data_IF_710391280756
#
_entry.id   IF_710391280756
#
_cell.length_a   1.000
_cell.length_b   1.000
_cell.length_c   1.000
_cell.angle_alpha   90.00
_cell.angle_beta   90.00
_cell.angle_gamma   90.00
#
_symmetry.space_group_name_H-M   'P 1'
#
loop_
_entity.id
_entity.type
_entity.pdbx_description
1 polymer ?
#
# COMPACT_ATOMS: atom_id res chain seq x y z
N UNK A 1 -15.22 13.77 0.84
CA UNK A 1 -13.48 13.93 1.35
C UNK A 1 -13.43 12.65 1.46
N UNK A 2 -14.56 11.53 1.74
CA UNK A 2 -14.22 10.21 1.73
C UNK A 2 -12.75 9.53 1.04
N UNK A 3 -12.15 9.85 0.04
CA UNK A 3 -10.76 9.22 -0.24
C UNK A 3 -9.48 10.28 -0.33
N UNK A 4 -9.84 11.70 0.03
CA UNK A 4 -8.91 12.46 -0.36
C UNK A 4 -7.36 12.45 0.59
N UNK A 5 -7.43 11.97 1.40
CA UNK A 5 -6.05 11.63 2.35
C UNK A 5 -5.58 10.41 1.93
N UNK A 6 -6.12 9.31 1.25
CA UNK A 6 -5.59 8.20 0.72
C UNK A 6 -4.62 8.58 -0.60
N UNK A 7 -5.51 9.31 -1.38
CA UNK A 7 -5.08 10.31 -2.36
C UNK A 7 -3.63 11.06 -2.41
N UNK A 8 -3.77 11.99 -1.09
CA UNK A 8 -2.93 12.57 -0.45
C UNK A 8 -1.34 12.13 -0.40
N UNK A 9 -1.28 10.72 0.50
CA UNK A 9 -0.77 9.39 0.50
C UNK A 9 -0.01 9.06 -0.85
N UNK A 10 -0.78 9.03 -1.88
CA UNK A 10 -0.05 8.61 -3.23
C UNK A 10 0.75 9.90 -4.07
N UNK A 11 -0.02 10.97 -3.61
CA UNK A 11 1.04 12.28 -4.48
C UNK A 11 2.17 12.18 -3.37
N UNK A 12 2.24 12.54 -2.44
CA UNK A 12 3.12 12.72 -1.23
C UNK A 12 4.69 11.92 -1.50
N UNK A 13 3.89 10.14 -2.08
CA UNK A 13 5.47 9.48 -2.80
C UNK A 13 5.88 10.47 -4.12
N UNK A 14 5.45 10.98 -4.90
CA UNK A 14 5.85 10.92 -6.10
C UNK A 14 6.46 12.40 -6.20
N UNK A 15 6.42 13.07 -5.09
CA UNK A 15 7.12 14.53 -5.06
C UNK A 15 8.49 14.51 -4.48
N UNK A 16 9.41 13.40 -3.70
CA UNK A 16 10.36 12.82 -3.14
C UNK A 16 11.76 12.74 -4.38
N UNK A 17 11.23 12.85 -6.01
CA UNK A 17 11.68 12.13 -6.59
C UNK A 17 13.07 13.23 -7.75
N UNK A 18 12.79 14.60 -7.07
CA UNK A 18 13.75 15.59 -7.77
C UNK A 18 14.88 15.40 -6.89
N UNK A 19 15.38 14.91 -5.69
CA UNK A 19 16.84 15.51 -5.29
C UNK A 19 17.71 13.85 -4.88
N UNK A 20 16.83 12.83 -5.58
CA UNK A 20 17.62 11.60 -5.82
C UNK A 20 18.10 11.35 -6.91
N UNK A 21 18.11 11.96 -7.98
CA UNK A 21 18.87 12.12 -9.23
C UNK A 21 20.08 12.15 -9.57
N UNK A 22 20.77 12.86 -8.39
CA UNK A 22 22.49 12.98 -7.77
C UNK A 22 22.89 11.47 -7.47
N UNK A 23 22.39 10.78 -7.46
CA UNK A 23 22.90 9.27 -6.60
C UNK A 23 23.02 8.36 -7.53
N UNK A 24 22.72 8.34 -8.98
CA UNK A 24 22.94 7.68 -10.12
C UNK A 24 24.16 7.58 -10.77
N UNK A 25 25.42 7.55 -9.46
CA UNK A 25 26.39 6.69 -9.89
C UNK A 25 26.38 5.40 -9.49
N UNK A 26 26.20 4.58 -10.34
CA UNK A 26 25.81 3.05 -10.05
C UNK A 26 27.16 2.31 -9.35
N UNK A 27 26.98 2.79 -8.59
CA UNK A 27 27.67 1.97 -7.58
C UNK A 27 28.35 0.77 -7.55
N UNK A 28 29.93 0.50 -7.93
CA UNK A 28 30.49 -0.62 -8.42
C UNK A 28 30.33 -1.50 -7.57
N UNK A 29 29.76 -1.11 -5.75
CA UNK A 29 29.36 -2.26 -4.39
C UNK A 29 28.38 -3.35 -5.28
N UNK A 30 29.20 -4.34 -5.34
CA UNK A 30 28.00 -5.42 -5.30
C UNK A 30 27.42 -5.80 -4.51
N UNK A 31 27.55 -5.53 -3.01
CA UNK A 31 27.39 -5.78 -1.82
C UNK A 31 26.10 -4.98 -1.59
N UNK A 32 26.28 -3.65 -2.11
CA UNK A 32 24.94 -2.70 -1.94
C UNK A 32 23.73 -2.99 -2.62
N UNK A 33 24.33 -3.45 -4.05
CA UNK A 33 23.42 -3.72 -5.61
C UNK A 33 22.54 -5.23 -5.04
N UNK A 34 23.08 -6.05 -4.24
CA UNK A 34 22.81 -7.45 -3.61
C UNK A 34 21.56 -6.87 -2.79
N UNK A 35 21.93 -5.83 -1.41
CA UNK A 35 20.77 -5.78 -0.94
C UNK A 35 19.85 -4.78 -0.94
N UNK A 36 19.76 -3.97 -2.19
CA UNK A 36 18.76 -3.68 -2.84
C UNK A 36 17.84 -4.13 -3.64
N UNK A 37 18.32 -4.87 -4.18
CA UNK A 37 18.07 -6.58 -4.94
C UNK A 37 16.81 -6.68 -4.01
N UNK A 38 17.04 -7.44 -2.97
CA UNK A 38 16.87 -7.95 -2.19
C UNK A 38 15.92 -7.22 -1.10
N UNK A 39 16.02 -5.77 -1.13
CA UNK A 39 14.78 -4.83 -0.29
C UNK A 39 13.75 -4.67 -1.82
N UNK A 40 14.08 -4.86 -2.76
CA UNK A 40 12.73 -4.57 -3.56
C UNK A 40 12.46 -5.51 -3.69
N UNK A 41 12.21 -6.73 -3.61
CA UNK A 41 12.22 -7.87 -4.35
C UNK A 41 10.98 -8.32 -2.95
N UNK A 42 11.35 -8.12 -1.76
CA UNK A 42 10.42 -7.92 -0.20
C UNK A 42 9.10 -6.57 -0.47
N UNK A 43 9.44 -5.67 -1.26
CA UNK A 43 8.37 -4.50 -0.85
C UNK A 43 6.90 -5.02 -2.25
N UNK A 44 8.11 -5.59 -2.90
CA UNK A 44 6.76 -6.25 -4.15
C UNK A 44 6.29 -7.27 -4.10
N UNK A 45 6.85 -8.10 -3.27
CA UNK A 45 6.31 -9.85 -2.53
C UNK A 45 4.89 -8.87 -1.45
N UNK A 46 5.29 -8.26 -0.77
CA UNK A 46 4.31 -7.49 0.48
C UNK A 46 2.94 -6.63 -0.28
N UNK A 47 3.68 -5.85 -1.36
CA UNK A 47 2.77 -5.30 -2.65
C UNK A 47 1.52 -6.36 -3.01
N UNK A 48 2.10 -7.31 -3.84
CA UNK A 48 1.59 -7.93 -4.26
C UNK A 48 0.43 -8.72 -3.38
N UNK A 49 1.07 -9.13 -1.94
CA UNK A 49 0.03 -10.10 -0.70
C UNK A 49 -1.24 -9.01 -0.71
N UNK A 50 -0.46 -7.55 -0.12
CA UNK A 50 -1.77 -6.42 0.15
C UNK A 50 -3.18 -6.59 -1.45
N UNK A 51 -2.14 -7.01 -2.28
CA UNK A 51 -3.08 -6.33 -3.91
C UNK A 51 -3.62 -7.74 -4.20
N UNK A 52 -3.44 -9.33 -3.78
CA UNK A 52 -4.11 -10.25 -3.68
C UNK A 52 -5.14 -9.91 -2.73
N UNK A 53 -5.70 -9.30 -1.44
CA UNK A 53 -6.70 -9.04 -0.89
C UNK A 53 -7.78 -8.65 -1.46
N UNK A 54 -7.44 -8.20 -2.82
CA UNK A 54 -8.58 -7.84 -3.57
C UNK A 54 -9.22 -8.62 -4.10
N UNK A 55 -8.41 -9.87 -4.77
CA UNK A 55 -8.99 -11.18 -5.40
C UNK A 55 -9.41 -11.81 -4.26
N UNK A 56 -9.18 -11.71 -3.07
CA UNK A 56 -9.34 -12.86 -1.88
C UNK A 56 -11.03 -12.17 -1.17
N UNK A 57 -11.18 -10.57 -1.73
CA UNK A 57 -12.53 -10.19 -0.83
C UNK A 57 -13.50 -9.87 -1.85
N UNK A 58 -13.24 -10.16 -3.16
CA UNK A 58 -13.37 -9.64 -4.73
C UNK A 58 -15.12 -9.53 -4.55
N UNK A 59 -16.31 -10.52 -3.64
CA UNK A 59 -17.65 -10.90 -2.83
C UNK A 59 -18.14 -9.11 -2.56
N UNK A 60 -16.87 -8.23 -2.10
CA UNK A 60 -16.83 -7.49 -1.48
C UNK A 60 -16.44 -5.89 -2.42
N UNK A 61 -16.77 -5.60 -2.85
CA UNK A 61 -16.29 -4.41 -3.53
C UNK A 61 -15.53 -3.52 -2.67
N UNK A 62 -15.95 -2.76 -1.76
CA UNK A 62 -15.72 -1.73 -0.54
C UNK A 62 -13.99 -2.32 -0.05
N UNK A 63 -14.09 -3.96 0.80
CA UNK A 63 -13.31 -4.55 0.96
C UNK A 63 -12.25 -4.79 -0.12
N UNK A 64 -12.53 -5.05 -1.36
CA UNK A 64 -11.43 -5.46 -2.31
C UNK A 64 -10.79 -4.14 -2.63
N UNK A 65 -11.48 -2.88 -2.65
CA UNK A 65 -11.01 -1.88 -3.03
C UNK A 65 -9.87 -1.14 -2.05
N UNK A 66 -10.34 -1.43 -0.89
CA UNK A 66 -9.13 -1.07 0.35
C UNK A 66 -8.43 -1.60 0.41
N UNK A 67 -7.93 -3.15 -0.15
CA UNK A 67 -6.91 -3.66 -0.16
C UNK A 67 -5.85 -3.22 -1.18
N UNK A 68 -6.47 -2.94 -2.54
CA UNK A 68 -6.27 -2.35 -3.48
C UNK A 68 -5.43 -1.05 -3.37
N UNK A 69 -6.39 0.16 -2.40
CA UNK A 69 -5.22 1.11 -1.78
C UNK A 69 -4.28 0.97 -0.97
N UNK A 70 -4.30 0.14 0.36
CA UNK A 70 -3.37 -0.25 1.41
C UNK A 70 -2.10 -0.44 0.30
N UNK A 71 -2.49 -1.76 -0.89
CA UNK A 71 -0.95 -2.23 -1.59
C UNK A 71 0.13 -1.03 -2.07
N UNK A 72 -1.18 0.26 -3.05
CA UNK A 72 -0.54 1.43 -3.41
C UNK A 72 -0.01 2.17 -2.34
N UNK A 73 -0.50 2.37 -1.34
CA UNK A 73 0.08 3.36 -0.16
C UNK A 73 1.22 2.63 0.68
N UNK A 74 1.40 1.45 0.48
CA UNK A 74 2.79 0.60 1.17
C UNK A 74 3.69 1.02 -0.07
N UNK A 75 3.37 0.69 -1.67
CA UNK A 75 4.12 1.06 -2.71
C UNK A 75 5.09 2.65 -2.68
N UNK A 76 3.81 3.31 -2.63
CA UNK A 76 4.21 4.71 -3.00
C UNK A 76 5.21 5.06 -2.23
N UNK A 77 5.24 4.78 -0.63
CA UNK A 77 5.29 5.62 0.46
C UNK A 77 6.61 5.14 0.79
N UNK A 78 7.65 3.30 0.08
CA UNK A 78 8.53 2.89 0.42
C UNK A 78 9.56 4.17 0.07
N UNK A 79 10.78 4.42 0.99
CA UNK A 79 11.90 4.97 0.90
C UNK A 79 12.47 5.12 -0.72
N UNK A 80 12.48 3.80 -0.53
CA UNK A 80 13.17 3.10 -2.34
C UNK A 80 12.65 2.88 -3.49
N UNK A 81 11.35 3.43 -3.59
CA UNK A 81 10.62 3.12 -4.60
C UNK A 81 10.91 3.40 -5.98
N UNK A 82 11.50 4.47 -6.10
CA UNK A 82 12.14 5.03 -7.32
C UNK A 82 13.57 4.11 -7.47
N UNK A 83 14.53 4.06 -6.74
CA UNK A 83 15.60 3.13 -6.93
C UNK A 83 14.89 1.27 -7.46
N UNK A 84 14.04 0.94 -6.83
CA UNK A 84 13.33 -0.30 -7.19
C UNK A 84 12.50 -0.16 -8.48
N UNK A 85 12.05 1.05 -9.01
CA UNK A 85 11.73 0.41 -10.19
C UNK A 85 12.80 1.08 -11.58
N UNK A 86 13.82 1.49 -11.06
CA UNK A 86 14.81 1.60 -11.98
C UNK A 86 15.89 0.06 -12.38
N UNK A 87 15.12 -0.97 -11.23
CA UNK A 87 15.81 -1.94 -11.19
C UNK A 87 15.24 -3.46 -12.52
N UNK A 88 15.91 -2.98 -13.62
CA UNK A 88 15.13 -3.43 -14.78
C UNK A 88 14.79 -5.49 -14.65
N UNK A 89 15.92 -6.22 -13.78
CA UNK A 89 15.48 -7.42 -13.50
C UNK A 89 14.71 -7.46 -12.59
N UNK A 90 13.25 -6.43 -12.25
CA UNK A 90 12.34 -6.30 -11.08
C UNK A 90 10.95 -6.61 -12.26
N UNK A 91 11.35 -6.00 -13.57
CA UNK A 91 9.89 -6.06 -14.07
C UNK A 91 9.56 -7.28 -14.82
N UNK A 92 10.43 -8.41 -14.91
CA UNK A 92 10.23 -9.88 -15.32
C UNK A 92 9.44 -10.70 -14.41
N UNK A 93 10.17 -10.37 -13.08
CA UNK A 93 9.82 -10.62 -11.46
C UNK A 93 8.28 -10.21 -11.13
N UNK A 94 8.02 -9.00 -11.49
CA UNK A 94 6.10 -8.60 -11.30
C UNK A 94 5.43 -9.20 -12.34
N UNK A 95 5.84 -9.32 -14.05
CA UNK A 95 4.88 -10.47 -14.44
C UNK A 95 4.35 -11.30 -14.27
N UNK A 96 5.70 -12.36 -14.12
CA UNK A 96 5.40 -13.67 -13.20
C UNK A 96 4.58 -13.87 -11.80
N UNK A 97 4.74 -12.45 -11.05
CA UNK A 97 3.84 -12.49 -9.98
C UNK A 97 2.11 -11.46 -10.38
N UNK A 98 1.76 -11.36 -11.47
CA UNK A 98 0.56 -10.75 -12.08
C UNK A 98 -0.51 -11.97 -12.11
N UNK A 99 -1.49 -12.00 -10.87
CA UNK A 99 -2.09 -12.86 -10.87
C UNK A 99 -4.00 -13.11 -11.38
N UNK A 100 -3.29 -12.25 -12.82
CA UNK A 100 -4.94 -11.92 -13.48
C UNK A 100 -5.35 -13.41 -14.43
N UNK A 101 -4.81 -14.37 -14.12
CA UNK A 101 -5.72 -15.61 -14.17
C UNK A 101 -5.19 -16.92 -12.90
N UNK A 102 -6.49 -17.00 -11.90
CA UNK A 102 -5.94 -17.90 -11.36
C UNK A 102 -7.32 -18.62 -11.20
N UNK A 103 -7.45 -20.08 -11.14
CA UNK A 103 -7.91 -21.08 -11.16
C UNK A 103 -8.58 -20.98 -9.76
N UNK A 104 -10.31 -21.37 -9.39
CA UNK A 104 -10.67 -21.16 -8.44
C UNK A 104 -10.17 -21.75 -7.36
N UNK A 105 -9.36 -22.74 -7.84
CA UNK A 105 -9.10 -23.56 -6.39
C UNK A 105 -7.40 -23.37 -6.23
N UNK A 106 -6.62 -22.97 -7.10
CA UNK A 106 -5.25 -21.62 -6.73
C UNK A 106 -5.71 -21.06 -6.32
N UNK A 107 -7.18 -19.83 -6.26
CA UNK A 107 -7.23 -18.63 -5.68
C UNK A 107 -7.62 -19.05 -4.09
N UNK A 108 -8.31 -20.06 -3.74
CA UNK A 108 -8.83 -20.76 -2.59
C UNK A 108 -7.29 -20.54 -1.43
N UNK A 109 -6.42 -21.60 -2.30
CA UNK A 109 -5.23 -21.59 -1.69
C UNK A 109 -4.05 -20.48 -1.60
N UNK A 110 -4.63 -19.49 -2.55
CA UNK A 110 -3.28 -18.31 -1.99
C UNK A 110 -4.18 -17.44 -0.71
N UNK A 111 -5.30 -16.89 -1.05
CA UNK A 111 -6.12 -16.60 0.18
C UNK A 111 -5.72 -17.50 1.13
N UNK A 112 -5.74 -18.27 1.55
CA UNK A 112 -6.06 -18.99 2.97
C UNK A 112 -4.00 -18.87 3.49
N UNK A 113 -3.01 -19.30 2.31
CA UNK A 113 -1.57 -19.34 3.30
C UNK A 113 -1.32 -18.20 2.64
N UNK A 114 -1.88 -16.83 2.66
CA UNK A 114 -1.27 -15.24 2.37
C UNK A 114 -2.12 -14.45 3.60
N UNK A 115 -2.97 -15.25 4.27
CA UNK A 115 -3.96 -14.40 5.30
C UNK A 115 -3.28 -13.92 6.32
N UNK A 116 -2.28 -14.16 7.26
CA UNK A 116 -1.49 -14.23 7.97
C UNK A 116 -0.70 -12.57 7.85
N UNK A 117 -0.05 -13.24 6.79
CA UNK A 117 0.89 -11.79 5.94
C UNK A 117 0.28 -11.06 5.68
N UNK A 118 -0.92 -10.68 5.01
CA UNK A 118 -1.69 -9.78 4.73
C UNK A 118 -2.33 -9.00 5.66
N UNK A 119 -2.88 -9.75 6.56
CA UNK A 119 -3.59 -9.10 7.76
C UNK A 119 -2.43 -8.56 8.69
N UNK A 120 -0.77 -8.95 8.25
CA UNK A 120 0.16 -7.92 9.58
C UNK A 120 0.85 -7.26 8.80
N UNK A 121 0.58 -6.85 6.92
CA UNK A 121 0.89 -6.08 6.27
C UNK A 121 -0.24 -5.14 6.33
N UNK A 122 -1.57 -5.53 6.49
CA UNK A 122 -2.83 -4.61 6.19
C UNK A 122 -2.18 -3.58 7.66
N UNK A 123 -2.35 -4.39 8.74
CA UNK A 123 -2.21 -3.31 9.95
C UNK A 123 -0.63 -2.49 9.93
N UNK A 124 0.30 -3.14 9.16
CA UNK A 124 1.27 -2.24 9.76
C UNK A 124 1.15 -0.86 8.95
N UNK A 125 0.29 -1.11 7.08
CA UNK A 125 0.10 0.13 6.46
C UNK A 125 -1.00 0.97 7.05
N UNK A 126 -2.01 0.30 7.66
CA UNK A 126 -3.23 0.84 8.77
C UNK A 126 -2.57 2.11 9.95
N UNK A 127 -1.39 1.75 10.57
CA UNK A 127 -0.65 2.22 11.34
C UNK A 127 0.35 3.79 10.72
N UNK A 128 1.15 3.09 9.64
CA UNK A 128 1.29 4.40 9.11
C UNK A 128 0.24 5.52 8.49
N UNK A 129 -0.46 5.19 7.84
CA UNK A 129 -1.50 5.81 7.41
C UNK A 129 -2.08 6.63 8.76
N UNK A 130 -1.99 6.33 10.24
CA UNK A 130 -2.36 7.08 11.46
C UNK A 130 -1.61 7.65 11.63
N UNK A 131 -0.38 7.56 11.30
CA UNK A 131 1.08 8.69 11.62
C UNK A 131 0.86 9.71 10.58
N UNK A 132 0.41 9.63 9.62
CA UNK A 132 0.13 10.97 8.91
C UNK A 132 -1.05 11.62 8.75
N UNK A 133 -2.22 11.35 9.05
CA UNK A 133 -3.51 12.01 9.40
C UNK A 133 -3.61 12.99 9.73
N UNK A 134 -2.42 13.46 10.86
CA UNK A 134 -2.24 14.50 11.37
C UNK A 134 -1.37 15.53 10.47
N UNK A 135 -0.26 15.21 9.78
CA UNK A 135 0.84 16.17 8.97
C UNK A 135 -0.42 16.08 8.00
N UNK A 136 -1.34 15.35 7.42
CA UNK A 136 -2.36 15.88 6.72
C UNK A 136 -3.54 17.02 6.72
N UNK A 137 -4.20 16.84 7.57
CA UNK A 137 -5.33 18.05 8.33
C UNK A 137 -4.00 19.13 8.40
N UNK A 138 -3.07 19.20 9.24
CA UNK A 138 -2.25 20.57 9.11
C UNK A 138 -1.67 21.10 7.86
N UNK A 139 -1.51 20.28 6.46
CA UNK A 139 -0.99 20.96 5.68
C UNK A 139 -2.45 21.08 4.28
N UNK A 140 -3.20 20.13 4.75
CA UNK A 140 -4.66 20.37 3.51
C UNK A 140 -5.78 21.59 4.25
N UNK A 141 -6.11 21.63 5.63
CA UNK A 141 -7.00 22.38 5.99
C UNK A 141 -6.87 23.66 5.91
N UNK A 142 -5.42 24.26 5.62
CA UNK A 142 -5.73 25.63 4.73
C UNK A 142 -5.91 25.92 3.52
N UNK A 143 -5.86 24.83 2.72
CA UNK A 143 -5.86 24.84 1.26
C UNK A 143 -7.56 24.67 0.99
N UNK A 144 -8.23 24.16 1.98
CA UNK A 144 -9.43 24.13 1.63
C UNK A 144 -10.48 25.00 2.98
N UNK A 145 -9.80 25.90 3.44
CA UNK A 145 -10.30 27.18 4.17
C UNK A 145 -11.38 26.48 5.51
N UNK A 146 -10.80 25.52 6.07
CA UNK A 146 -11.57 24.41 7.36
C UNK A 146 -10.38 24.55 8.78
N UNK A 147 -10.95 24.64 9.84
CA UNK A 147 -10.04 24.32 10.76
C UNK A 147 -9.27 23.06 10.75
N UNK A 148 -7.81 22.73 11.34
CA UNK A 148 -7.19 21.69 11.40
C UNK A 148 -7.99 20.98 12.05
N UNK A 149 -8.39 20.91 13.11
CA UNK A 149 -9.16 20.13 14.30
C UNK A 149 -10.41 19.57 13.57
N UNK A 150 -10.90 20.47 12.20
CA UNK A 150 -12.04 19.67 12.03
C UNK A 150 -11.73 18.53 11.06
N UNK A 151 -10.54 19.18 10.21
CA UNK A 151 -10.31 17.86 9.01
C UNK A 151 -9.05 17.11 9.92
N UNK A 152 -9.15 16.98 10.81
CA UNK A 152 -8.53 16.02 11.25
C UNK A 152 -9.33 15.12 11.99
N UNK A 153 -10.38 15.54 12.45
CA UNK A 153 -11.87 14.84 13.45
C UNK A 153 -11.99 13.90 12.04
N UNK A 154 -12.80 14.44 11.48
CA UNK A 154 -13.30 13.82 9.82
C UNK A 154 -12.84 12.80 8.99
N UNK A 155 -11.26 13.27 8.89
CA UNK A 155 -10.00 11.89 8.39
C UNK A 155 -10.11 11.18 9.28
N UNK A 156 -10.38 10.92 10.86
CA UNK A 156 -9.77 9.92 11.36
C UNK A 156 -11.46 9.18 11.54
N UNK A 157 -12.48 9.79 11.34
CA UNK A 157 -13.69 8.92 11.85
C UNK A 157 -14.04 8.25 9.90
N UNK A 158 -13.83 9.32 9.03
CA UNK A 158 -13.83 8.50 7.89
C UNK A 158 -12.88 6.92 7.65
N UNK A 159 -11.31 7.15 8.25
CA UNK A 159 -10.77 6.18 8.23
C UNK A 159 -11.47 4.74 9.00
N UNK A 160 -11.60 5.27 10.54
CA UNK A 160 -12.12 4.54 11.50
C UNK A 160 -13.50 3.67 10.97
N UNK A 161 -14.42 4.03 9.77
CA UNK A 161 -15.76 3.55 9.56
C UNK A 161 -15.60 2.78 8.38
N UNK A 162 -14.04 3.32 7.41
CA UNK A 162 -13.60 2.40 6.42
C UNK A 162 -13.10 0.67 7.06
N UNK A 163 -12.59 1.22 7.43
CA UNK A 163 -11.36 0.29 8.42
C UNK A 163 -12.62 -0.68 9.12
N UNK A 164 -13.76 -0.02 9.72
CA UNK A 164 -14.41 -1.53 10.53
C UNK A 164 -15.66 -1.89 9.74
N UNK A 165 -15.64 -1.55 8.24
CA UNK A 165 -16.48 -1.99 7.37
C UNK A 165 -15.59 -2.93 6.68
N UNK A 166 -14.63 -3.01 6.58
CA UNK A 166 -13.58 -4.18 5.67
C UNK A 166 -13.43 -5.58 6.94
N UNK A 167 -12.96 -5.42 8.37
CA UNK A 167 -13.10 -5.38 9.73
C UNK A 167 -14.08 -6.89 9.61
N UNK A 168 -15.46 -6.05 9.56
CA UNK A 168 -16.71 -6.59 8.96
C UNK A 168 -16.50 -8.15 8.49
N UNK A 169 -17.14 -7.51 7.28
CA UNK A 169 -16.88 -8.30 5.85
C UNK A 169 -15.56 -9.12 6.15
N UNK A 170 -14.38 -8.86 6.30
CA UNK A 170 -12.70 -9.90 6.58
C UNK A 170 -13.37 -11.22 7.86
N UNK A 171 -13.94 -11.19 8.78
CA UNK A 171 -14.58 -11.50 9.41
C UNK A 171 -15.69 -12.67 9.70
N UNK A 172 -16.01 -12.38 8.71
CA UNK A 172 -17.56 -12.72 8.15
C UNK A 172 -16.94 -14.00 7.20
N UNK A 173 -16.19 -13.56 6.03
CA UNK A 173 -15.59 -14.27 5.27
C UNK A 173 -14.90 -15.26 5.23
N UNK A 174 -13.43 -15.05 6.58
CA UNK A 174 -12.66 -15.97 6.93
C UNK A 174 -13.51 -16.54 8.19
N UNK A 175 -14.76 -16.90 8.50
CA UNK A 175 -15.05 -17.56 9.93
C UNK A 175 -14.19 -17.08 11.13
N UNK A 176 -14.32 -16.03 11.62
CA UNK A 176 -13.93 -15.41 12.49
C UNK A 176 -14.78 -14.11 13.26
#
# INVERSE_FOLDING_TARGET
MKKAFIFSLLFAGLTASAAAQNQIGASSDAAANKKLAAECRQLFKDTNTLANGSLCYRDNKETAEYFDLLSMVLLFNHPKVDQCRQYPKLEEEFKKQSFYYLEDQELKRLCAESREERDRLRRQVEAYMDSKIKQYAEEEAPRRGIPVDELLRKTVAEETERRAKADAFIRQKDGR
#
